data_IF_764088174459
#
_entry.id   IF_764088174459
#
_cell.length_a   1.000
_cell.length_b   1.000
_cell.length_c   1.000
_cell.angle_alpha   90.00
_cell.angle_beta   90.00
_cell.angle_gamma   90.00
#
_symmetry.space_group_name_H-M   'P 1'
#
loop_
_entity.id
_entity.type
_entity.pdbx_description
1 polymer ?
#
# COMPACT_ATOMS: atom_id res chain seq x y z
N UNK A 1 3.69 23.15 -1.07
CA UNK A 1 2.64 22.85 -1.29
C UNK A 1 3.13 21.38 -2.59
N UNK A 2 2.35 20.03 -2.95
CA UNK A 2 3.27 19.84 -3.88
C UNK A 2 2.20 20.03 -5.18
N UNK A 3 2.38 19.81 -6.10
CA UNK A 3 1.43 19.79 -7.07
C UNK A 3 1.12 18.64 -8.25
N UNK A 4 0.14 18.29 -8.38
CA UNK A 4 -0.60 17.33 -9.14
C UNK A 4 -0.22 15.97 -8.13
N UNK A 5 0.46 14.36 -8.35
CA UNK A 5 0.66 13.53 -7.35
C UNK A 5 1.58 13.74 -5.71
N UNK A 6 1.90 14.80 -6.38
CA UNK A 6 2.41 14.97 -4.72
C UNK A 6 1.57 16.06 -3.77
N UNK A 7 0.12 16.65 -4.37
CA UNK A 7 -0.62 16.85 -3.57
C UNK A 7 -1.40 16.12 -2.44
N UNK A 8 -0.55 15.85 -1.65
CA UNK A 8 -0.68 14.56 -0.24
C UNK A 8 -2.48 15.64 0.33
N UNK A 9 -2.57 16.61 0.65
CA UNK A 9 -3.74 16.96 1.39
C UNK A 9 -4.97 17.12 0.22
N UNK A 10 -5.10 16.84 -1.03
CA UNK A 10 -5.80 16.30 -2.01
C UNK A 10 -6.02 15.61 -1.78
N UNK A 11 -4.98 14.43 -2.06
CA UNK A 11 -5.23 13.22 -2.54
C UNK A 11 -5.97 12.56 -0.43
N UNK A 12 -5.35 12.84 0.23
CA UNK A 12 -5.66 12.71 1.73
C UNK A 12 -7.05 13.37 1.48
N UNK A 13 -7.57 13.85 1.09
CA UNK A 13 -9.07 14.84 1.39
C UNK A 13 -10.05 14.00 0.04
N UNK A 14 -9.75 13.25 -0.84
CA UNK A 14 -10.28 12.54 -1.94
C UNK A 14 -10.07 11.03 -0.97
N UNK A 15 -9.47 10.53 -0.42
CA UNK A 15 -9.77 9.36 0.39
C UNK A 15 -10.55 9.52 1.20
N UNK A 16 -10.79 10.35 2.24
CA UNK A 16 -11.92 10.94 3.36
C UNK A 16 -13.29 10.80 3.26
N UNK A 17 -13.63 11.15 1.61
CA UNK A 17 -14.72 11.65 0.75
C UNK A 17 -14.72 9.96 0.89
N UNK A 18 -14.35 9.01 0.87
CA UNK A 18 -14.70 7.51 0.14
C UNK A 18 -14.48 6.82 1.61
N UNK A 19 -13.73 6.73 2.27
CA UNK A 19 -13.24 6.02 4.04
C UNK A 19 -13.89 7.05 5.03
N UNK A 20 -15.35 7.10 5.24
CA UNK A 20 -15.86 7.69 6.52
C UNK A 20 -16.18 6.65 7.29
N UNK A 21 -16.78 5.43 6.93
CA UNK A 21 -17.27 4.23 7.91
C UNK A 21 -16.11 3.73 8.32
N UNK A 22 -16.18 3.30 9.63
CA UNK A 22 -14.93 2.90 10.25
C UNK A 22 -14.96 1.51 10.30
N UNK A 23 -15.55 0.71 9.87
CA UNK A 23 -15.61 -0.59 9.30
C UNK A 23 -15.09 -1.01 7.89
N UNK A 24 -15.28 -0.06 7.34
CA UNK A 24 -14.93 0.13 5.58
C UNK A 24 -13.28 0.31 6.17
N UNK A 25 -12.61 1.50 6.64
CA UNK A 25 -11.55 2.30 7.39
C UNK A 25 -10.98 0.85 7.72
N UNK A 26 -11.51 -0.20 8.41
CA UNK A 26 -10.58 -0.97 9.52
C UNK A 26 -10.66 -2.34 8.71
N UNK A 27 -11.39 -2.80 7.28
CA UNK A 27 -11.61 -3.58 6.12
C UNK A 27 -10.00 -3.04 5.49
N UNK A 28 -9.94 -1.95 5.07
CA UNK A 28 -9.28 -1.18 4.36
C UNK A 28 -7.44 -1.56 5.23
N UNK A 29 -7.71 -0.89 6.51
CA UNK A 29 -6.30 -1.15 7.43
C UNK A 29 -5.87 -2.60 6.96
N UNK A 30 -6.63 -3.42 7.35
CA UNK A 30 -6.45 -4.95 7.46
C UNK A 30 -5.77 -5.63 5.89
N UNK A 31 -6.69 -5.15 4.90
CA UNK A 31 -5.99 -6.05 3.69
C UNK A 31 -5.16 -5.42 2.42
N UNK A 32 -5.47 -3.60 2.66
CA UNK A 32 -4.11 -3.16 1.69
C UNK A 32 -2.93 -3.40 1.87
N UNK A 33 -2.01 -3.49 2.81
CA UNK A 33 -0.96 -4.32 3.53
C UNK A 33 -0.38 -5.71 2.73
N UNK A 34 -1.68 -6.64 3.19
CA UNK A 34 -1.27 -7.93 2.31
C UNK A 34 -1.56 -7.82 0.52
N UNK A 35 -2.64 -7.18 0.08
CA UNK A 35 -2.35 -7.09 -1.15
C UNK A 35 -1.17 -6.54 -1.92
N UNK A 36 -0.36 -5.69 -1.13
CA UNK A 36 0.81 -4.95 -0.76
C UNK A 36 2.26 -6.30 -1.12
N UNK A 37 2.08 -6.76 0.26
CA UNK A 37 3.01 -7.47 0.34
C UNK A 37 2.78 -9.00 -0.66
N UNK A 38 1.63 -9.36 -0.72
CA UNK A 38 1.84 -10.99 -1.77
C UNK A 38 1.62 -10.40 -3.06
N UNK A 39 1.64 -9.49 -3.69
CA UNK A 39 2.04 -8.81 -4.78
C UNK A 39 3.53 -8.82 -5.10
N UNK A 40 4.29 -8.70 -4.17
CA UNK A 40 5.86 -8.56 -4.37
C UNK A 40 5.66 -10.06 -4.07
N UNK A 41 5.35 -10.98 -3.54
CA UNK A 41 5.45 -12.50 -3.43
C UNK A 41 5.76 -12.69 -5.14
N UNK A 42 4.35 -12.34 -5.93
CA UNK A 42 4.56 -12.73 -7.59
C UNK A 42 5.47 -12.11 -7.95
N UNK A 43 6.17 -10.94 -8.21
CA UNK A 43 7.05 -10.10 -8.48
C UNK A 43 8.58 -10.84 -8.06
N UNK A 44 8.45 -11.34 -7.06
CA UNK A 44 9.81 -12.34 -6.91
C UNK A 44 10.56 -13.29 -8.06
N UNK A 45 9.40 -13.95 -8.99
CA UNK A 45 9.77 -15.46 -9.87
C UNK A 45 9.63 -14.33 -11.30
N UNK A 46 10.31 -13.21 -11.53
CA UNK A 46 10.40 -12.29 -12.23
C UNK A 46 11.83 -12.30 -13.06
N UNK A 47 12.18 -12.20 -13.95
CA UNK A 47 13.94 -12.41 -13.83
C UNK A 47 14.48 -11.47 -13.27
N UNK A 48 15.45 -11.81 -12.84
CA UNK A 48 16.53 -10.64 -11.56
C UNK A 48 17.03 -9.72 -12.84
N UNK A 49 16.95 -8.27 -12.68
CA UNK A 49 18.32 -7.16 -13.26
C UNK A 49 19.18 -7.21 -12.89
N UNK A 50 19.42 -7.44 -11.53
CA UNK A 50 20.98 -7.74 -10.74
C UNK A 50 20.71 -8.68 -10.26
N UNK A 51 21.68 -9.38 -10.08
CA UNK A 51 22.07 -10.73 -8.64
C UNK A 51 22.84 -9.82 -8.32
N UNK A 52 22.87 -9.94 -6.76
CA UNK A 52 23.34 -9.09 -5.57
C UNK A 52 23.83 -10.51 -4.02
N UNK A 53 25.37 -10.99 -4.46
CA UNK A 53 25.68 -12.24 -3.71
C UNK A 53 26.34 -12.09 -2.46
N UNK A 54 25.27 -11.18 -1.65
CA UNK A 54 25.35 -10.82 -0.32
C UNK A 54 24.60 -11.68 0.84
N UNK A 55 24.77 -12.23 1.47
CA UNK A 55 23.83 -12.86 2.46
C UNK A 55 23.07 -13.81 2.03
N UNK A 56 23.58 -14.69 0.88
CA UNK A 56 22.66 -15.30 0.32
C UNK A 56 22.13 -15.18 -0.96
N UNK A 57 22.49 -13.68 -1.55
CA UNK A 57 22.16 -13.92 -2.48
C UNK A 57 20.69 -12.82 -2.55
N UNK A 58 20.99 -11.47 -3.38
CA UNK A 58 19.77 -10.96 -3.63
C UNK A 58 19.32 -10.58 -5.08
N UNK A 59 17.93 -11.28 -5.61
CA UNK A 59 17.36 -10.93 -6.68
C UNK A 59 16.92 -9.20 -6.98
N UNK A 60 17.84 -7.93 -7.69
CA UNK A 60 16.87 -6.65 -7.91
C UNK A 60 16.28 -7.20 -8.90
N UNK A 61 14.59 -7.77 -9.05
CA UNK A 61 13.56 -7.99 -9.77
C UNK A 61 12.71 -7.07 -10.02
N UNK A 62 11.61 -7.07 -9.96
CA UNK A 62 10.42 -6.23 -10.42
C UNK A 62 9.62 -5.93 -8.59
N UNK A 63 9.56 -7.06 -7.93
CA UNK A 63 9.55 -6.34 -6.82
C UNK A 63 10.51 -5.59 -5.85
N UNK A 64 11.74 -5.81 -6.15
CA UNK A 64 12.40 -4.40 -5.35
C UNK A 64 12.24 -3.10 -6.33
N UNK A 65 12.29 -3.36 -7.24
CA UNK A 65 11.85 -2.06 -8.15
C UNK A 65 10.35 -1.32 -7.54
N UNK A 66 9.77 -2.27 -7.46
CA UNK A 66 8.26 -1.50 -6.91
C UNK A 66 8.29 -1.30 -5.80
N UNK A 67 9.16 -1.65 -4.63
CA UNK A 67 9.60 -1.25 -3.31
C UNK A 67 10.41 0.01 -3.32
N UNK A 68 11.44 0.12 -3.94
CA UNK A 68 12.33 1.55 -4.02
C UNK A 68 11.30 2.81 -4.17
N UNK A 69 10.87 2.56 -6.04
CA UNK A 69 9.47 3.01 -6.48
C UNK A 69 8.39 3.77 -5.28
N UNK A 70 7.68 2.72 -4.81
CA UNK A 70 6.93 3.31 -3.47
C UNK A 70 7.50 4.07 -2.26
N UNK A 71 8.81 3.38 -2.21
CA UNK A 71 9.28 4.49 -1.13
C UNK A 71 9.58 5.54 -1.40
N UNK A 72 10.25 5.96 -2.89
CA UNK A 72 10.76 7.04 -2.87
C UNK A 72 9.33 8.47 -2.89
N UNK A 73 8.36 7.44 -3.92
CA UNK A 73 7.03 8.43 -3.71
C UNK A 73 6.38 8.65 -2.81
N UNK A 74 6.38 7.93 -1.43
CA UNK A 74 5.95 8.40 -0.40
C UNK A 74 7.38 8.98 0.24
N UNK A 75 8.16 9.39 0.51
CA UNK A 75 9.30 10.18 1.14
C UNK A 75 9.12 11.66 0.41
N UNK A 76 8.78 11.68 -1.19
CA UNK A 76 8.57 12.78 -1.41
C UNK A 76 7.09 13.28 -1.24
N UNK A 77 5.82 12.26 -1.18
CA UNK A 77 4.42 12.58 -0.03
C UNK A 77 5.09 14.01 1.22
N UNK A 78 5.77 12.84 2.15
CA UNK A 78 6.00 13.63 3.53
C UNK A 78 7.28 13.07 3.93
N UNK A 79 7.98 13.95 4.48
CA UNK A 79 9.18 12.89 5.08
C UNK A 79 9.55 12.24 5.68
N UNK A 80 8.48 12.26 7.26
CA UNK A 80 8.52 11.60 8.24
C UNK A 80 7.57 10.87 8.41
N UNK A 81 6.27 10.66 7.36
CA UNK A 81 5.19 9.54 7.46
C UNK A 81 5.58 8.43 6.44
N UNK A 82 6.42 9.34 5.48
CA UNK A 82 6.71 8.61 4.11
C UNK A 82 8.42 7.52 4.22
N UNK A 83 9.13 8.24 5.18
CA UNK A 83 9.82 7.05 5.91
C UNK A 83 9.70 6.38 6.61
N UNK A 84 8.63 6.25 7.12
CA UNK A 84 8.09 4.98 8.07
C UNK A 84 6.94 4.13 6.84
N UNK A 85 6.51 4.73 6.15
CA UNK A 85 6.20 4.00 4.61
C UNK A 85 7.34 3.16 3.78
N UNK A 86 8.06 4.16 3.51
CA UNK A 86 9.46 3.38 2.82
C UNK A 86 10.09 2.10 4.31
N UNK A 87 10.22 2.19 5.52
CA UNK A 87 10.32 1.40 5.84
C UNK A 87 9.36 -0.32 5.75
N UNK A 88 8.43 0.09 5.99
CA UNK A 88 7.63 -0.62 5.62
C UNK A 88 7.15 -1.52 4.63
N UNK A 89 7.50 -0.88 3.63
CA UNK A 89 7.70 -1.61 2.07
C UNK A 89 8.69 -2.44 1.40
N UNK A 90 9.95 -2.15 2.51
CA UNK A 90 11.46 -2.53 3.08
C UNK A 90 11.24 -3.77 3.44
N UNK A 91 10.24 -3.84 5.02
CA UNK A 91 10.07 -5.34 5.40
C UNK A 91 9.14 -5.98 4.84
N UNK A 92 7.98 -5.48 4.35
CA UNK A 92 7.66 -6.09 2.96
C UNK A 92 8.35 -7.05 2.24
N UNK A 93 8.96 -6.39 1.66
CA UNK A 93 10.18 -6.94 0.48
C UNK A 93 10.56 -8.23 0.90
N UNK A 94 11.67 -7.90 2.12
CA UNK A 94 12.17 -8.72 2.92
C UNK A 94 11.56 -10.10 3.19
N UNK A 95 10.64 -10.18 3.91
CA UNK A 95 9.53 -10.77 4.07
C UNK A 95 9.11 -11.83 3.17
N UNK A 96 8.99 -10.79 1.93
CA UNK A 96 8.39 -11.48 0.87
C UNK A 96 9.31 -12.30 0.11
N UNK A 97 10.40 -11.96 0.15
CA UNK A 97 11.48 -12.63 -0.46
C UNK A 97 12.05 -14.03 -0.01
N UNK A 98 11.80 -13.69 1.67
CA UNK A 98 12.31 -14.78 2.24
C UNK A 98 11.21 -16.13 1.80
N UNK A 99 10.00 -15.75 1.99
CA UNK A 99 8.59 -16.16 1.74
C UNK A 99 8.91 -17.48 0.93
N UNK A 100 8.88 -16.26 -0.70
CA UNK A 100 9.21 -16.59 -1.85
C UNK A 100 10.13 -17.92 -2.40
N UNK A 101 11.38 -17.85 -1.84
CA UNK A 101 12.09 -18.34 -1.78
C UNK A 101 11.96 -19.59 -1.28
N UNK A 102 11.38 -19.68 -0.63
CA UNK A 102 10.82 -21.32 0.26
C UNK A 102 9.40 -21.80 -0.33
N UNK A 103 9.16 -21.78 -1.45
CA UNK A 103 8.30 -21.88 -2.16
C UNK A 103 8.19 -21.96 -3.56
N UNK A 104 7.52 -23.02 -3.87
CA UNK A 104 7.85 -23.25 -5.71
C UNK A 104 6.73 -22.03 -5.93
N UNK A 105 7.56 -21.89 -7.45
CA UNK A 105 6.39 -21.12 -8.16
C UNK A 105 4.65 -21.42 -8.23
N UNK A 106 4.69 -22.80 -8.64
CA UNK A 106 3.29 -23.44 -8.98
C UNK A 106 2.18 -23.16 -7.24
N UNK A 107 3.43 -23.31 -6.46
CA UNK A 107 2.07 -22.87 -4.78
C UNK A 107 2.63 -21.69 -4.61
N UNK A 108 3.21 -21.06 -4.73
CA UNK A 108 3.17 -19.29 -4.25
C UNK A 108 2.38 -18.61 -5.19
N UNK A 109 1.84 -19.03 -6.63
CA UNK A 109 0.98 -18.37 -7.63
C UNK A 109 -0.61 -18.34 -6.77
N UNK A 110 -0.48 -20.06 -6.04
CA UNK A 110 -1.95 -20.08 -5.78
C UNK A 110 -2.47 -19.23 -4.48
N UNK A 111 -1.35 -19.36 -3.54
CA UNK A 111 -1.16 -18.86 -2.31
C UNK A 111 -1.57 -17.16 -2.48
N UNK A 112 -0.83 -16.68 -3.77
CA UNK A 112 -0.78 -15.20 -3.67
C UNK A 112 -2.53 -15.11 -4.27
N UNK A 113 -2.78 -15.78 -5.35
CA UNK A 113 -4.22 -16.14 -6.31
C UNK A 113 -5.05 -15.92 -4.80
N UNK A 114 -5.33 -16.79 -4.02
CA UNK A 114 -6.01 -16.74 -2.84
C UNK A 114 -6.30 -15.68 -1.70
N UNK A 115 -5.03 -15.16 -1.53
CA UNK A 115 -4.67 -13.98 -0.50
C UNK A 115 -5.38 -12.79 -1.47
N UNK A 116 -4.99 -12.44 -2.75
CA UNK A 116 -5.50 -11.43 -3.17
C UNK A 116 -6.79 -11.70 -3.48
N UNK A 117 -7.50 -12.39 -3.27
CA UNK A 117 -8.91 -12.29 -4.01
C UNK A 117 -9.97 -12.43 -2.50
N UNK A 118 -9.42 -13.10 -1.50
CA UNK A 118 -9.94 -12.57 -0.15
C UNK A 118 -9.74 -11.18 0.19
N UNK A 119 -8.86 -10.79 0.18
CA UNK A 119 -8.47 -9.29 0.59
C UNK A 119 -9.48 -8.22 -0.28
N UNK A 120 -9.42 -8.26 -1.94
CA UNK A 120 -10.11 -7.28 -2.51
C UNK A 120 -11.50 -7.37 -2.27
N UNK A 121 -11.95 -9.04 -2.26
CA UNK A 121 -13.19 -9.36 -1.80
C UNK A 121 -13.35 -8.19 -0.72
N UNK A 122 -12.98 -8.44 0.33
CA UNK A 122 -12.87 -7.29 1.30
C UNK A 122 -13.24 -5.84 1.22
N UNK A 123 -12.26 -5.59 0.23
CA UNK A 123 -12.28 -3.69 0.26
C UNK A 123 -13.56 -3.87 -0.63
N UNK A 124 -13.92 -4.77 -1.61
CA UNK A 124 -15.17 -4.46 -2.34
C UNK A 124 -16.82 -4.87 -1.42
N UNK A 125 -16.71 -5.32 -0.58
CA UNK A 125 -17.87 -4.91 0.73
C UNK A 125 -17.66 -3.78 1.21
N UNK A 126 -16.55 -3.25 1.86
CA UNK A 126 -15.83 -2.15 2.42
C UNK A 126 -16.84 -1.39 1.91
N UNK A 127 -16.36 -0.99 0.50
CA UNK A 127 -17.02 -0.63 -0.35
C UNK A 127 -18.67 -0.17 -0.40
N UNK A 128 -19.09 -1.39 -0.87
CA UNK A 128 -20.55 -1.55 -1.60
C UNK A 128 -21.49 -1.91 -0.24
N UNK A 129 -20.54 -2.19 1.07
CA UNK A 129 -22.10 -2.69 2.21
C UNK A 129 -21.95 -1.68 3.33
N UNK A 130 -20.46 -0.96 3.86
CA UNK A 130 -21.03 -0.04 4.54
C UNK A 130 -20.76 1.58 4.27
N UNK A 131 -20.03 1.66 3.02
CA UNK A 131 -20.28 2.93 2.20
C UNK A 131 -21.55 2.89 1.54
N UNK A 132 -21.32 1.89 0.90
CA UNK A 132 -23.15 1.96 0.06
C UNK A 132 -22.36 2.96 -1.26
N UNK A 133 -21.11 2.74 -1.97
CA UNK A 133 -20.65 3.67 -3.08
C UNK A 133 -19.24 2.90 -3.80
N UNK A 134 -19.09 3.12 -4.38
CA UNK A 134 -18.78 2.21 -5.79
C UNK A 134 -17.30 2.60 -5.05
N UNK A 135 -16.71 1.71 -5.22
CA UNK A 135 -15.18 1.87 -4.97
C UNK A 135 -13.97 2.87 -5.82
N UNK A 136 -13.22 3.79 -4.61
CA UNK A 136 -13.14 4.77 -5.01
C UNK A 136 -11.34 4.71 -6.43
N UNK A 137 -11.38 3.57 -6.77
CA UNK A 137 -10.53 2.13 -7.87
C UNK A 137 -11.02 3.02 -9.08
N UNK A 138 -12.92 3.11 -9.42
CA UNK A 138 -13.41 3.08 -10.64
C UNK A 138 -13.10 4.78 -11.18
N UNK A 139 -12.78 5.62 -9.85
CA UNK A 139 -12.72 6.91 -10.61
C UNK A 139 -11.41 7.93 -10.43
N UNK A 140 -10.66 6.76 -9.44
CA UNK A 140 -9.05 7.41 -9.64
C UNK A 140 -7.97 5.51 -9.81
N UNK A 141 -7.67 5.34 -10.84
CA UNK A 141 -6.72 4.57 -10.46
C UNK A 141 -5.30 4.45 -9.64
N UNK A 142 -5.29 5.48 -10.55
CA UNK A 142 -3.71 6.05 -10.27
C UNK A 142 -3.55 5.91 -8.39
N UNK A 143 -4.62 6.78 -7.74
CA UNK A 143 -4.79 7.32 -6.10
C UNK A 143 -4.81 6.13 -5.59
N UNK A 144 -5.70 4.74 -5.95
CA UNK A 144 -6.31 3.77 -5.32
C UNK A 144 -4.99 3.04 -5.52
N UNK A 145 -4.43 2.85 -6.14
CA UNK A 145 -2.72 1.82 -5.99
C UNK A 145 -1.67 2.21 -5.52
N UNK A 146 -1.36 3.95 -5.94
CA UNK A 146 -0.38 4.20 -5.70
C UNK A 146 -0.70 4.84 -3.92
N UNK A 147 -1.47 5.23 -3.33
CA UNK A 147 -1.83 5.81 -2.39
C UNK A 147 -2.49 4.99 -1.17
N UNK A 148 -2.96 4.11 -1.72
CA UNK A 148 -3.55 3.22 -0.68
C UNK A 148 -2.64 2.82 0.64
N UNK A 149 -1.85 2.23 0.69
CA UNK A 149 -0.55 1.66 1.78
C UNK A 149 -0.24 3.03 2.77
N UNK A 150 0.04 3.81 1.77
CA UNK A 150 0.08 5.09 2.52
C UNK A 150 -0.77 5.70 3.23
N UNK A 151 -2.10 5.57 3.13
CA UNK A 151 -3.03 6.04 3.49
C UNK A 151 -3.55 5.29 4.77
N UNK A 152 -3.52 4.09 4.71
CA UNK A 152 -3.92 3.12 5.61
C UNK A 152 -2.70 3.38 7.08
N UNK A 153 -1.55 3.84 6.59
CA UNK A 153 -0.34 3.82 7.56
C UNK A 153 -0.77 5.17 8.32
N UNK A 154 -1.29 6.36 7.84
CA UNK A 154 -1.46 7.90 8.46
C UNK A 154 -2.79 7.56 9.09
N UNK A 155 -3.73 6.66 8.28
CA UNK A 155 -4.93 6.49 9.14
C UNK A 155 -4.71 5.70 10.50
N UNK A 156 -3.62 5.03 10.60
CA UNK A 156 -3.30 4.25 12.18
C UNK A 156 -2.59 5.46 12.60
N UNK A 157 -2.54 6.75 12.93
CA UNK A 157 -1.16 7.87 12.82
C UNK A 157 -2.77 8.95 13.67
N UNK A 158 -3.70 8.87 12.95
CA UNK A 158 -4.45 9.97 12.68
C UNK A 158 -5.57 9.72 13.68
N UNK A 159 -6.04 10.15 15.31
CA UNK A 159 -6.78 10.20 15.31
C UNK A 159 -8.30 11.09 15.10
N UNK A 160 -9.06 11.12 15.45
CA UNK A 160 -10.77 11.77 15.41
C UNK A 160 -11.02 11.04 13.94
N UNK A 161 -12.36 11.79 13.12
CA UNK A 161 -13.17 11.69 12.42
C UNK A 161 -11.90 11.90 10.94
N UNK A 162 -12.44 11.65 9.57
CA UNK A 162 -11.13 12.03 8.65
C UNK A 162 -11.69 13.45 8.00
N UNK A 163 -12.68 13.93 8.42
CA UNK A 163 -12.74 15.33 8.58
C UNK A 163 -11.75 15.93 9.45
N UNK A 164 -11.35 15.80 10.49
CA UNK A 164 -10.63 15.95 11.24
C UNK A 164 -9.14 15.95 11.13
N UNK A 165 -9.40 14.92 10.77
CA UNK A 165 -7.39 14.19 10.20
C UNK A 165 -7.08 14.94 8.63
N UNK A 166 -8.36 15.45 7.93
CA UNK A 166 -7.22 16.33 6.90
C UNK A 166 -7.18 17.54 7.67
N UNK A 167 -8.00 18.66 8.61
CA UNK A 167 -7.80 19.38 9.24
C UNK A 167 -6.92 19.63 10.12
N UNK A 168 -6.38 18.68 10.77
CA UNK A 168 -4.94 18.37 11.62
C UNK A 168 -3.64 18.22 10.78
N UNK A 169 -3.51 18.28 9.06
CA UNK A 169 -2.62 18.48 8.87
C UNK A 169 -2.02 19.86 8.68
N UNK A 170 -2.51 20.92 9.04
CA UNK A 170 -2.38 21.71 9.11
C UNK A 170 -1.79 22.36 10.68
N UNK A 171 -1.82 21.47 11.65
CA UNK A 171 -1.45 21.66 12.88
C UNK A 171 -0.31 21.04 13.10
N UNK A 172 0.11 19.99 12.18
CA UNK A 172 1.78 19.34 12.19
C UNK A 172 2.88 20.16 11.51
N UNK A 173 3.96 20.54 12.11
CA UNK A 173 4.58 21.04 11.19
C UNK A 173 5.52 19.91 10.68
N UNK A 174 5.42 19.80 9.16
CA UNK A 174 5.75 19.17 8.33
C UNK A 174 7.22 19.67 7.93
#
# INVERSE_FOLDING_TARGET
MGKGLLDLEKHFSFYGAYHSNPVNVLIHTLFVWPIFFTSLILFYFTPPFLHIPVFGGFDLNFAFISVVFYSLFYIALDKKAGSLAALLCFLCWFGSQALAAALSFSLAWKVVLAAQLICWIGQFIGHGVFEKRAPALLDNLSQAFLMAPFFVLLEGRMTGTTKQKAESFHLWPI
#
